data_IF_717868580171
#
_entry.id   IF_717868580171
#
_cell.length_a   1.000
_cell.length_b   1.000
_cell.length_c   1.000
_cell.angle_alpha   90.00
_cell.angle_beta   90.00
_cell.angle_gamma   90.00
#
_symmetry.space_group_name_H-M   'P 1'
#
loop_
_entity.id
_entity.type
_entity.pdbx_description
1 polymer ?
#
# COMPACT_ATOMS: atom_id res chain seq x y z
N UNK A 1 -8.49 1.68 -8.87
CA UNK A 1 -8.35 0.81 -8.44
C UNK A 1 -7.48 0.81 -7.47
N UNK A 2 -7.57 0.68 -6.29
CA UNK A 2 -6.32 0.67 -5.51
C UNK A 2 -5.75 -0.31 -5.32
N UNK A 3 -4.08 -0.17 -5.76
CA UNK A 3 -2.95 -1.03 -5.59
C UNK A 3 -1.82 -1.16 -4.93
N UNK A 4 -2.21 -0.30 -3.80
CA UNK A 4 -1.13 -0.28 -2.20
C UNK A 4 -1.99 0.43 -1.44
N UNK A 5 -1.31 -0.52 0.20
CA UNK A 5 -1.84 -0.40 0.78
C UNK A 5 -1.28 -0.15 2.27
N UNK A 6 -1.34 1.10 2.73
CA UNK A 6 -0.57 1.14 4.13
C UNK A 6 -1.84 0.81 5.57
N UNK A 7 -1.00 -0.66 6.34
CA UNK A 7 -1.39 -1.12 7.41
C UNK A 7 -1.08 -0.39 8.48
N UNK A 8 -1.72 0.26 9.33
CA UNK A 8 -0.87 0.66 10.63
C UNK A 8 -1.38 0.17 11.84
N UNK A 9 -0.94 -0.11 12.72
CA UNK A 9 -0.55 -0.86 13.90
C UNK A 9 -0.16 0.45 15.01
N UNK A 10 -0.85 0.31 16.29
CA UNK A 10 -1.03 1.02 16.82
C UNK A 10 0.05 0.03 18.43
N UNK A 11 0.06 -1.17 18.02
CA UNK A 11 1.42 -2.05 18.40
C UNK A 11 1.54 -3.48 18.01
N UNK A 12 2.38 -3.37 18.05
CA UNK A 12 2.72 -5.35 17.56
C UNK A 12 1.81 -6.15 17.74
N UNK A 13 1.58 -5.86 19.01
CA UNK A 13 0.39 -7.14 20.02
C UNK A 13 -0.94 -7.23 19.61
N UNK A 14 -1.13 -6.19 19.01
CA UNK A 14 -3.17 -5.46 19.30
C UNK A 14 -3.25 -5.82 17.60
N UNK A 15 -2.26 -6.30 16.43
CA UNK A 15 -2.66 -6.01 14.72
C UNK A 15 -3.02 -4.68 14.03
N UNK A 16 -3.27 -5.06 12.96
CA UNK A 16 -3.63 -3.98 12.42
C UNK A 16 -4.98 -3.60 12.59
N UNK A 17 -4.82 -1.83 13.42
CA UNK A 17 -5.67 -0.83 13.37
C UNK A 17 -6.42 -0.48 12.26
N UNK A 18 -5.65 -0.11 11.39
CA UNK A 18 -6.37 0.70 10.19
C UNK A 18 -5.23 0.58 9.12
N UNK A 19 -6.14 0.26 7.63
CA UNK A 19 -5.88 0.23 7.22
C UNK A 19 -6.34 1.58 5.72
N UNK A 20 -5.15 1.90 4.67
CA UNK A 20 -5.88 3.24 3.95
C UNK A 20 -5.35 2.41 2.70
N UNK A 21 -6.10 2.94 1.62
CA UNK A 21 -6.01 2.05 0.61
C UNK A 21 -5.13 3.35 -0.81
N UNK A 22 -4.20 3.31 -1.04
CA UNK A 22 -3.53 4.06 -2.58
C UNK A 22 -3.64 3.54 -3.98
N UNK A 23 -3.63 4.60 -4.74
CA UNK A 23 -3.59 4.33 -6.35
C UNK A 23 -2.24 4.53 -6.42
N UNK A 24 -1.33 5.34 -6.10
CA UNK A 24 0.05 5.41 -6.66
C UNK A 24 1.15 4.97 -5.48
N UNK A 25 2.31 4.20 -5.23
CA UNK A 25 2.94 3.87 -4.54
C UNK A 25 4.04 5.36 -3.88
N UNK A 26 4.35 6.35 -4.20
CA UNK A 26 4.60 7.42 -3.39
C UNK A 26 3.70 8.05 -2.90
N UNK A 27 2.72 7.76 -2.70
CA UNK A 27 1.40 8.84 -1.95
C UNK A 27 1.04 7.80 -0.80
N UNK A 28 1.49 6.38 -0.88
CA UNK A 28 1.36 5.53 0.31
C UNK A 28 2.61 5.52 0.67
N UNK A 29 3.87 5.83 0.37
CA UNK A 29 5.35 5.97 0.65
C UNK A 29 5.13 7.16 1.83
N UNK A 30 4.90 8.19 1.02
CA UNK A 30 4.78 9.21 1.93
C UNK A 30 4.12 9.29 3.01
N UNK A 31 2.71 8.53 3.21
CA UNK A 31 2.51 8.62 4.41
C UNK A 31 2.87 7.93 5.48
N UNK A 32 3.55 6.43 4.50
CA UNK A 32 3.99 5.99 5.76
C UNK A 32 5.49 6.75 6.39
N UNK A 33 6.66 7.51 5.93
CA UNK A 33 7.07 8.03 6.17
C UNK A 33 6.90 9.58 7.22
N UNK A 34 5.81 9.89 6.91
CA UNK A 34 5.01 10.87 8.19
C UNK A 34 4.24 9.82 9.46
N UNK A 35 4.42 8.56 9.42
CA UNK A 35 3.54 7.73 10.35
C UNK A 35 4.45 7.88 11.50
N UNK A 36 3.91 7.70 12.56
CA UNK A 36 4.74 7.40 13.82
C UNK A 36 4.70 6.00 14.10
N UNK A 37 3.47 5.66 13.99
CA UNK A 37 3.21 4.04 14.07
C UNK A 37 3.82 2.82 13.43
N UNK A 38 3.97 1.78 13.91
CA UNK A 38 4.76 0.89 12.94
C UNK A 38 3.24 0.27 12.09
N UNK A 39 4.28 0.52 10.65
CA UNK A 39 3.29 0.85 9.40
C UNK A 39 4.03 -0.84 8.74
N UNK A 40 3.01 -1.09 8.29
CA UNK A 40 3.41 -2.24 6.73
C UNK A 40 2.77 -1.81 5.35
N UNK A 41 3.87 -1.69 4.58
CA UNK A 41 3.55 -0.78 3.28
C UNK A 41 2.97 -2.29 2.07
N UNK A 42 2.29 -2.90 1.60
CA UNK A 42 1.05 -4.19 0.65
C UNK A 42 1.22 -3.50 -0.28
N UNK A 43 2.09 -4.31 -1.35
CA UNK A 43 1.39 -3.85 -2.89
C UNK A 43 0.57 -5.26 -3.00
N UNK A 44 -0.40 -4.81 -4.35
CA UNK A 44 -1.09 -6.02 -4.85
C UNK A 44 -0.59 -5.75 -6.77
N UNK A 45 0.19 -4.87 -6.98
CA UNK A 45 0.74 -5.16 -8.19
C UNK A 45 1.94 -6.32 -8.15
N UNK A 46 1.51 -7.22 -8.75
CA UNK A 46 2.65 -8.32 -9.03
C UNK A 46 4.05 -7.57 -10.00
N UNK A 47 5.22 -7.27 -9.27
CA UNK A 47 6.29 -6.87 -9.99
C UNK A 47 6.96 -8.18 -11.28
N UNK A 48 6.27 -9.18 -11.34
CA UNK A 48 6.73 -9.99 -12.69
C UNK A 48 5.23 -10.22 -13.43
N UNK A 49 3.99 -9.52 -13.02
CA UNK A 49 3.19 -9.18 -14.04
C UNK A 49 3.82 -8.42 -15.48
N UNK A 50 4.39 -8.89 -16.37
CA UNK A 50 4.04 -8.17 -17.60
C UNK A 50 2.88 -7.31 -17.80
N UNK A 51 3.20 -5.64 -18.10
CA UNK A 51 2.22 -4.36 -17.97
C UNK A 51 0.93 -5.23 -19.03
N UNK A 52 0.01 -6.14 -18.74
CA UNK A 52 -1.23 -6.28 -20.21
C UNK A 52 -2.13 -5.03 -19.82
N UNK A 53 -1.53 -4.04 -20.07
CA UNK A 53 -2.14 -2.49 -20.24
C UNK A 53 -1.50 -1.80 -21.56
N UNK A 54 -1.27 -2.87 -22.56
CA UNK A 54 -1.78 -2.39 -23.82
C UNK A 54 -2.68 -3.01 -24.66
N UNK A 55 -3.69 -2.61 -24.62
CA UNK A 55 -4.76 -3.16 -25.16
C UNK A 55 -6.19 -1.97 -25.00
N UNK A 56 -6.51 -1.15 -25.15
CA UNK A 56 -7.94 -0.80 -25.37
C UNK A 56 -8.06 -0.08 -26.89
N UNK A 57 -8.48 -0.64 -27.69
CA UNK A 57 -9.29 -0.24 -29.25
C UNK A 57 -9.69 1.80 -28.34
#
# INVERSE_FOLDING_TARGET
MAKYYLCEAQSTNEGISKVTPYEKPEEALEAASNNTAKVHFISTVNPLAQDEEDETE
#
